data_IF_435889213936
#
_entry.id   IF_435889213936
#
_cell.length_a   1.000
_cell.length_b   1.000
_cell.length_c   1.000
_cell.angle_alpha   90.00
_cell.angle_beta   90.00
_cell.angle_gamma   90.00
#
_symmetry.space_group_name_H-M   'P 1'
#
loop_
_entity.id
_entity.type
_entity.pdbx_description
1 polymer ?
#
# COMPACT_ATOMS: atom_id res chain seq x y z
N UNK A 1 8.32 8.58 3.79
CA UNK A 1 8.48 8.48 2.38
C UNK A 1 7.48 9.24 1.37
N UNK A 2 7.16 10.41 0.58
CA UNK A 2 5.93 10.91 0.32
C UNK A 2 5.61 9.95 -0.80
N UNK A 3 3.82 10.06 -0.90
CA UNK A 3 3.65 9.17 -1.55
C UNK A 3 3.74 9.28 -3.29
N UNK A 4 4.02 10.71 -3.73
CA UNK A 4 4.53 10.77 -4.97
C UNK A 4 5.75 10.03 -5.32
N UNK A 5 6.54 9.98 -4.40
CA UNK A 5 8.08 9.21 -4.67
C UNK A 5 7.60 7.81 -4.94
N UNK A 6 6.56 7.38 -4.48
CA UNK A 6 5.92 5.94 -4.55
C UNK A 6 5.51 5.88 -5.86
N UNK A 7 5.11 6.24 -6.58
CA UNK A 7 3.99 6.35 -7.54
C UNK A 7 5.10 6.78 -9.02
N UNK A 8 6.10 7.28 -8.55
CA UNK A 8 7.10 7.54 -9.51
C UNK A 8 7.86 6.82 -9.56
N UNK A 9 8.48 5.52 -8.71
CA UNK A 9 8.81 4.70 -8.85
C UNK A 9 8.29 3.66 -9.42
N UNK A 10 6.70 3.07 -9.01
CA UNK A 10 5.92 2.27 -9.33
C UNK A 10 6.05 2.51 -10.99
N UNK A 11 5.44 3.55 -11.32
CA UNK A 11 5.21 4.15 -12.75
C UNK A 11 5.99 3.33 -13.89
N UNK A 12 7.48 3.53 -14.55
CA UNK A 12 8.11 2.51 -15.13
C UNK A 12 7.43 1.31 -15.31
N UNK A 13 7.38 0.45 -14.10
CA UNK A 13 7.13 -1.11 -14.24
C UNK A 13 5.54 -1.61 -13.64
N UNK A 14 4.70 -0.20 -14.34
CA UNK A 14 3.69 -0.52 -14.27
C UNK A 14 2.59 -1.19 -12.74
N UNK A 15 3.55 -1.29 -11.75
CA UNK A 15 2.94 -1.71 -10.56
C UNK A 15 1.84 -0.97 -10.36
N UNK A 16 1.09 -2.04 -9.31
CA UNK A 16 0.05 -1.28 -8.92
C UNK A 16 0.23 -0.93 -7.65
N UNK A 17 -0.52 0.09 -6.82
CA UNK A 17 -0.02 0.97 -5.99
C UNK A 17 -1.76 1.01 -5.22
N UNK A 18 -1.87 0.51 -3.70
CA UNK A 18 -2.83 0.60 -2.55
C UNK A 18 -2.68 1.89 -1.88
N UNK A 19 -3.47 2.32 -1.35
CA UNK A 19 -2.83 3.43 -0.29
C UNK A 19 -4.26 3.32 0.84
N UNK A 20 -3.55 3.44 1.82
CA UNK A 20 -4.37 3.16 3.43
C UNK A 20 -4.04 4.98 3.80
N UNK A 21 -5.32 5.30 3.64
CA UNK A 21 -5.27 7.08 4.35
C UNK A 21 -5.12 6.87 5.66
N UNK A 22 -4.97 7.92 6.60
CA UNK A 22 -4.12 7.74 7.62
C UNK A 22 -3.49 7.11 8.84
N UNK A 23 -3.02 5.74 7.62
CA UNK A 23 -1.87 4.58 8.64
C UNK A 23 -0.57 5.34 8.61
N UNK A 24 0.52 5.22 9.77
CA UNK A 24 1.37 5.38 9.91
C UNK A 24 2.35 4.54 8.79
N UNK A 25 3.54 4.78 9.30
CA UNK A 25 5.23 3.82 8.48
C UNK A 25 4.70 1.93 9.00
N UNK A 26 4.02 2.06 10.54
CA UNK A 26 3.59 0.64 10.69
C UNK A 26 2.19 0.10 10.70
N UNK A 27 1.51 0.49 10.01
CA UNK A 27 -0.03 0.17 10.10
C UNK A 27 -0.50 0.36 11.49
N UNK A 28 -0.15 0.68 12.47
CA UNK A 28 -0.43 0.58 13.83
C UNK A 28 -2.15 0.40 13.71
N UNK A 29 -2.89 -0.31 14.38
CA UNK A 29 -4.24 -0.36 14.42
C UNK A 29 -4.76 -0.70 12.97
N UNK A 30 -4.52 -1.13 12.18
CA UNK A 30 -4.71 -1.73 10.52
C UNK A 30 -4.08 -2.76 10.07
N UNK A 31 -3.16 -3.75 11.23
CA UNK A 31 -2.70 -5.10 10.61
C UNK A 31 -3.46 -5.62 9.89
N UNK A 32 -5.07 -5.95 10.38
CA UNK A 32 -5.88 -6.97 10.19
C UNK A 32 -6.42 -6.56 8.76
N UNK A 33 -6.82 -5.11 8.60
CA UNK A 33 -7.04 -4.49 7.55
C UNK A 33 -6.00 -4.66 6.54
N UNK A 34 -5.03 -4.41 6.65
CA UNK A 34 -3.79 -4.75 6.17
C UNK A 34 -3.57 -6.39 5.13
N UNK A 35 -3.79 -7.10 6.32
CA UNK A 35 -3.87 -8.56 6.05
C UNK A 35 -5.37 -9.43 5.06
N UNK A 36 -6.14 -8.47 5.35
CA UNK A 36 -7.84 -8.92 4.07
C UNK A 36 -7.66 -8.41 2.84
N UNK A 37 -6.66 -7.33 2.54
CA UNK A 37 -6.35 -6.35 1.69
C UNK A 37 -5.58 -7.58 0.36
N UNK A 38 -4.09 -7.78 1.63
CA UNK A 38 -3.24 -8.57 0.78
C UNK A 38 -3.72 -10.27 0.45
N UNK A 39 -4.41 -10.93 1.22
CA UNK A 39 -5.44 -12.05 1.03
C UNK A 39 -6.23 -12.20 -0.28
N UNK A 40 -7.00 -10.55 -0.37
CA UNK A 40 -7.99 -10.63 -1.07
C UNK A 40 -7.28 -9.87 -2.85
N UNK A 41 -5.96 -10.16 -2.70
CA UNK A 41 -5.54 -9.13 -4.03
C UNK A 41 -4.55 -10.49 -4.71
N UNK A 42 -3.95 -11.81 -3.83
CA UNK A 42 -3.53 -12.54 -4.13
C UNK A 42 -4.51 -14.15 -4.30
N UNK A 43 -4.43 -14.34 -5.82
CA UNK A 43 -5.40 -15.54 -6.34
C UNK A 43 -4.00 -16.43 -6.93
#
# INVERSE_FOLDING_TARGET
VPLAAVFDWARPQQLPVIVFPGCGHFFHGRLTQLQQVIAGVWH
#
